data_IF_410490920961
#
_entry.id   IF_410490920961
#
_cell.length_a   1.000
_cell.length_b   1.000
_cell.length_c   1.000
_cell.angle_alpha   90.00
_cell.angle_beta   90.00
_cell.angle_gamma   90.00
#
_symmetry.space_group_name_H-M   'P 1'
#
loop_
_entity.id
_entity.type
_entity.pdbx_description
1 polymer ?
#
# COMPACT_ATOMS: atom_id res chain seq x y z
N UNK A 1 0.36 4.19 -20.94
CA UNK A 1 -0.11 3.23 -21.03
C UNK A 1 -1.55 2.68 -20.92
N UNK A 2 -2.04 2.98 -19.78
CA UNK A 2 -2.95 3.23 -19.23
C UNK A 2 -4.39 4.47 -20.22
N UNK A 3 -3.79 5.92 -20.34
CA UNK A 3 -4.78 6.99 -20.90
C UNK A 3 -4.82 6.33 -22.95
N UNK A 4 -3.33 5.79 -23.04
CA UNK A 4 -3.15 5.36 -24.14
C UNK A 4 -4.08 4.84 -24.66
N UNK A 5 -4.63 3.38 -23.70
CA UNK A 5 -5.84 2.49 -24.22
C UNK A 5 -7.00 2.47 -24.11
N UNK A 6 -7.24 3.74 -23.34
CA UNK A 6 -9.29 4.59 -22.94
C UNK A 6 -9.14 3.94 -21.53
N UNK A 7 -8.19 2.92 -20.89
CA UNK A 7 -8.50 2.27 -19.35
C UNK A 7 -8.42 3.51 -18.42
N UNK A 8 -9.69 3.41 -17.78
CA UNK A 8 -9.01 4.75 -16.26
C UNK A 8 -8.19 3.75 -15.01
N UNK A 9 -7.25 4.63 -14.93
CA UNK A 9 -6.56 4.10 -13.84
C UNK A 9 -6.57 4.99 -12.62
N UNK A 10 -5.75 4.77 -11.39
CA UNK A 10 -5.91 5.22 -9.99
C UNK A 10 -4.87 4.67 -9.56
N UNK A 11 -4.06 5.26 -8.99
CA UNK A 11 -2.80 5.38 -7.53
C UNK A 11 -3.74 5.14 -6.49
N UNK A 12 -3.32 4.24 -5.87
CA UNK A 12 -4.10 4.13 -4.38
C UNK A 12 -2.95 3.85 -3.55
N UNK A 13 -2.13 4.83 -2.72
CA UNK A 13 -1.21 4.43 -1.85
C UNK A 13 -1.49 3.68 -0.49
N UNK A 14 -1.22 2.72 -0.21
CA UNK A 14 -1.20 1.98 1.61
C UNK A 14 -0.12 2.69 1.89
N UNK A 15 -0.68 3.96 2.82
CA UNK A 15 0.73 4.90 3.54
C UNK A 15 0.95 3.84 5.14
N UNK A 16 0.83 2.93 4.98
CA UNK A 16 1.20 1.99 6.59
C UNK A 16 2.29 2.22 7.06
N UNK A 17 3.02 2.81 7.92
CA UNK A 17 4.42 3.09 8.31
C UNK A 17 5.65 1.62 8.51
N UNK A 18 6.93 1.38 7.77
CA UNK A 18 6.95 0.30 8.05
C UNK A 18 7.23 0.10 9.47
N UNK A 19 7.13 0.68 10.26
CA UNK A 19 7.23 -0.21 11.61
C UNK A 19 5.96 -0.77 12.12
N UNK A 20 5.39 -0.28 11.59
CA UNK A 20 4.00 -1.12 12.02
C UNK A 20 3.75 -2.13 10.84
N UNK A 21 4.24 -2.24 10.24
CA UNK A 21 4.34 -3.23 8.70
C UNK A 21 5.49 -4.62 9.47
N UNK A 22 6.40 -3.81 10.35
CA UNK A 22 7.31 -5.16 10.57
C UNK A 22 6.68 -5.26 11.89
N UNK A 23 5.93 -4.70 13.05
CA UNK A 23 5.37 -5.34 13.97
C UNK A 23 4.36 -6.62 13.85
N UNK A 24 3.47 -6.07 12.46
CA UNK A 24 2.51 -7.40 11.84
C UNK A 24 3.43 -8.28 11.22
N UNK A 25 4.40 -8.34 10.69
CA UNK A 25 5.34 -9.25 10.26
C UNK A 25 4.05 -10.66 9.61
N UNK A 26 3.57 -10.50 9.18
CA UNK A 26 2.19 -12.00 8.76
C UNK A 26 3.14 -12.90 8.13
N UNK A 27 4.29 -12.89 7.08
CA UNK A 27 5.28 -13.82 6.69
C UNK A 27 6.23 -13.78 7.06
N UNK A 28 7.17 -13.79 8.37
CA UNK A 28 8.14 -13.71 8.94
C UNK A 28 9.14 -13.21 7.85
N UNK A 29 8.59 -12.11 6.76
CA UNK A 29 9.67 -11.40 6.08
C UNK A 29 10.71 -10.32 6.81
N UNK A 30 10.66 -9.96 7.86
CA UNK A 30 10.58 -8.83 9.02
C UNK A 30 12.00 -9.16 9.96
N UNK A 31 11.47 -10.19 10.05
CA UNK A 31 12.12 -11.41 11.30
C UNK A 31 13.44 -12.00 9.90
N UNK A 32 13.13 -12.52 8.90
CA UNK A 32 13.81 -12.99 8.34
C UNK A 32 15.29 -12.27 7.84
N UNK A 33 15.01 -11.10 7.20
CA UNK A 33 15.84 -9.86 6.89
C UNK A 33 16.68 -9.46 8.17
N UNK A 34 15.98 -9.14 9.49
CA UNK A 34 16.91 -9.03 10.32
C UNK A 34 17.72 -9.94 11.51
N UNK A 35 17.53 -11.47 10.77
CA UNK A 35 18.37 -12.88 11.07
C UNK A 35 19.24 -13.05 9.99
N UNK A 36 19.54 -11.88 8.72
CA UNK A 36 20.13 -12.01 7.53
C UNK A 36 19.87 -12.61 7.02
N UNK A 37 18.77 -13.65 6.74
CA UNK A 37 18.78 -14.64 5.85
C UNK A 37 17.86 -14.55 4.58
N UNK A 38 17.18 -13.00 4.30
CA UNK A 38 16.64 -12.35 3.76
C UNK A 38 17.76 -11.11 2.88
N UNK A 39 17.21 -10.73 2.01
CA UNK A 39 18.24 -9.32 1.41
C UNK A 39 17.09 -8.52 0.32
N UNK A 40 16.91 -7.24 0.17
CA UNK A 40 16.31 -6.98 -0.38
C UNK A 40 14.71 -6.64 -0.07
N UNK A 41 14.41 -6.87 1.01
CA UNK A 41 13.15 -6.25 1.13
C UNK A 41 12.62 -4.81 1.47
N UNK A 42 11.95 -4.87 0.36
CA UNK A 42 11.84 -2.98 -0.03
C UNK A 42 11.07 -2.14 1.44
N UNK A 43 11.05 -0.99 1.50
CA UNK A 43 10.81 -0.19 2.92
C UNK A 43 11.86 -0.67 3.41
N UNK A 44 12.85 -1.60 3.65
CA UNK A 44 14.13 -1.77 5.14
C UNK A 44 15.84 -1.64 4.45
N UNK A 45 15.93 -2.47 3.29
CA UNK A 45 17.56 -2.26 2.53
C UNK A 45 17.15 -2.20 1.08
N UNK A 46 15.79 -2.42 0.77
CA UNK A 46 15.31 -1.61 -0.59
C UNK A 46 14.83 -0.52 -0.81
N UNK A 47 14.78 0.39 -1.58
CA UNK A 47 13.92 1.42 -1.40
C UNK A 47 12.78 1.23 -1.68
N UNK A 48 11.68 1.99 -0.48
CA UNK A 48 10.32 2.10 -1.37
C UNK A 48 10.27 3.67 -1.84
N UNK A 49 10.01 3.74 -2.96
CA UNK A 49 9.81 5.13 -3.84
C UNK A 49 8.08 5.43 -3.32
N UNK A 50 8.03 6.33 -2.69
CA UNK A 50 6.78 6.87 -2.04
C UNK A 50 6.13 7.51 -2.61
N UNK A 51 5.02 7.39 -3.23
CA UNK A 51 3.92 7.95 -4.45
C UNK A 51 4.10 9.73 -3.84
N UNK A 52 4.26 10.60 -5.13
CA UNK A 52 4.08 12.08 -4.54
C UNK A 52 2.91 12.51 -4.71
N UNK A 53 2.01 11.62 -5.69
CA UNK A 53 1.11 12.93 -6.00
C UNK A 53 -0.03 11.21 -6.35
N UNK A 54 -0.37 10.70 -5.20
CA UNK A 54 -1.30 9.36 -5.50
C UNK A 54 -3.19 10.04 -5.28
N UNK A 55 -3.57 9.53 -6.53
CA UNK A 55 -4.93 10.05 -6.40
C UNK A 55 -5.49 9.64 -5.19
N UNK A 56 -5.40 8.59 -4.30
CA UNK A 56 -5.94 8.53 -3.07
C UNK A 56 -4.94 7.34 -1.93
N UNK A 57 -5.01 7.98 -0.76
CA UNK A 57 -3.76 7.70 -0.12
C UNK A 57 -4.56 7.06 1.75
N UNK A 58 -4.14 6.20 1.64
CA UNK A 58 -4.90 5.26 2.85
C UNK A 58 -3.64 4.76 3.52
N UNK A 59 -4.17 5.51 5.23
CA UNK A 59 -3.50 4.84 6.33
C UNK A 59 -4.42 4.19 6.88
N UNK A 60 -3.71 2.35 7.41
CA UNK A 60 -4.40 1.02 7.93
C UNK A 60 -4.61 0.93 9.15
N UNK A 61 -3.42 1.47 9.42
CA UNK A 61 -2.91 1.07 11.18
C UNK A 61 -4.26 2.22 11.70
N UNK A 62 -4.73 1.38 13.24
CA UNK A 62 -5.82 1.72 13.88
C UNK A 62 -7.42 1.54 12.85
N UNK A 63 -7.45 1.06 12.14
CA UNK A 63 -8.66 0.35 11.45
C UNK A 63 -8.47 -0.63 10.83
N UNK A 64 -10.17 -0.86 10.80
CA UNK A 64 -10.51 -2.44 10.15
C UNK A 64 -10.20 -2.75 8.73
N UNK A 65 -9.80 -3.72 8.02
CA UNK A 65 -10.11 -3.69 6.70
C UNK A 65 -11.12 -3.22 6.04
N UNK A 66 -12.79 -3.64 6.78
CA UNK A 66 -13.76 -3.73 6.47
C UNK A 66 -13.62 -2.16 6.08
N UNK A 67 -13.82 -1.00 6.94
CA UNK A 67 -13.63 0.55 7.47
C UNK A 67 -12.48 1.26 5.78
N UNK A 68 -11.42 0.42 5.87
CA UNK A 68 -10.06 0.85 4.95
C UNK A 68 -10.79 0.48 3.82
N UNK A 69 -11.37 -0.59 3.02
CA UNK A 69 -12.26 -0.92 1.80
C UNK A 69 -13.19 -0.45 1.53
N UNK A 70 -14.08 0.25 2.95
CA UNK A 70 -15.26 1.20 2.29
C UNK A 70 -14.59 2.67 1.86
N UNK A 71 -13.60 3.32 2.78
CA UNK A 71 -13.15 4.08 1.65
C UNK A 71 -12.65 4.29 0.54
N UNK A 72 -11.89 3.02 -0.04
CA UNK A 72 -11.67 2.51 -1.59
C UNK A 72 -12.94 2.63 -2.03
N UNK A 73 -14.03 1.91 -1.99
CA UNK A 73 -14.54 1.65 -2.20
C UNK A 73 -15.90 3.28 -2.85
N UNK A 74 -15.66 4.01 -1.14
CA UNK A 74 -16.59 5.26 -1.61
C UNK A 74 -15.72 6.17 -2.83
N UNK A 75 -14.22 6.24 -2.88
CA UNK A 75 -13.56 6.67 -3.57
C UNK A 75 -14.17 6.54 -5.18
N UNK A 76 -14.02 5.22 -5.57
CA UNK A 76 -14.30 4.54 -6.54
C UNK A 76 -15.76 5.10 -7.07
N UNK A 77 -16.78 5.18 -6.46
CA UNK A 77 -17.77 5.40 -7.11
C UNK A 77 -18.44 6.82 -7.03
N UNK A 78 -17.40 7.93 -6.32
CA UNK A 78 -17.47 9.27 -6.19
C UNK A 78 -17.06 9.24 -7.86
N UNK A 79 -16.05 8.50 -8.57
CA UNK A 79 -15.19 8.49 -9.87
C UNK A 79 -15.91 7.73 -11.06
N UNK A 80 -17.23 7.23 -10.74
CA UNK A 80 -17.99 6.19 -11.15
C UNK A 80 -16.98 5.13 -12.15
N UNK A 81 -16.24 4.55 -10.96
CA UNK A 81 -15.32 3.85 -11.93
C UNK A 81 -15.54 2.04 -10.69
N UNK A 82 -16.41 2.10 -9.72
CA UNK A 82 -17.80 0.96 -9.27
C UNK A 82 -18.69 0.92 -9.10
#
# INVERSE_FOLDING_TARGET
RHEANGTAYVEVHVATPVEVCSVRDVKGLYAKQAAGELTGLTGVDDPYEVPETPELRIRTQGRSVADTAAVLHTFLTERGLA
#
